data_IF_804004207920
#
_entry.id   IF_804004207920
#
_cell.length_a   1.000
_cell.length_b   1.000
_cell.length_c   1.000
_cell.angle_alpha   90.00
_cell.angle_beta   90.00
_cell.angle_gamma   90.00
#
_symmetry.space_group_name_H-M   'P 1'
#
loop_
_entity.id
_entity.type
_entity.pdbx_description
1 polymer ?
#
# COMPACT_ATOMS: atom_id res chain seq x y z
N UNK A 1 5.20 -15.21 -27.24
CA UNK A 1 6.34 -14.32 -27.70
C UNK A 1 5.96 -13.01 -27.24
N UNK A 2 4.45 -12.94 -27.13
CA UNK A 2 3.73 -11.64 -26.50
C UNK A 2 4.06 -11.49 -25.21
N UNK A 3 3.90 -12.10 -24.52
CA UNK A 3 3.84 -12.22 -22.51
C UNK A 3 5.10 -11.35 -22.12
N UNK A 4 6.60 -11.60 -23.09
CA UNK A 4 8.00 -10.91 -22.22
C UNK A 4 7.91 -9.47 -22.48
N UNK A 5 7.32 -9.15 -23.25
CA UNK A 5 7.63 -7.36 -23.75
C UNK A 5 6.48 -7.00 -22.97
N UNK A 6 5.11 -7.66 -22.48
CA UNK A 6 4.25 -7.27 -21.37
C UNK A 6 4.65 -6.31 -19.94
N UNK A 7 5.45 -8.02 -19.53
CA UNK A 7 6.36 -7.91 -17.90
C UNK A 7 7.03 -6.67 -18.05
N UNK A 8 7.83 -6.29 -19.32
CA UNK A 8 9.04 -5.37 -19.12
C UNK A 8 8.46 -3.94 -19.55
N UNK A 9 7.34 -4.03 -20.23
CA UNK A 9 6.15 -2.49 -20.06
C UNK A 9 5.68 -2.45 -18.64
N UNK A 10 5.97 -3.21 -17.82
CA UNK A 10 4.68 -2.83 -16.27
C UNK A 10 6.71 -2.35 -15.87
N UNK A 11 7.34 -3.32 -15.82
CA UNK A 11 8.21 -3.23 -14.99
C UNK A 11 8.90 -1.67 -15.16
N UNK A 12 8.93 -1.34 -16.56
CA UNK A 12 9.40 0.35 -16.85
C UNK A 12 8.53 1.46 -16.32
N UNK A 13 7.28 0.70 -16.02
CA UNK A 13 6.37 1.94 -15.95
C UNK A 13 6.51 1.81 -13.94
N UNK A 14 6.86 0.68 -13.47
CA UNK A 14 6.98 0.98 -11.89
C UNK A 14 7.63 1.37 -11.43
N UNK A 15 9.20 1.26 -12.09
CA UNK A 15 10.00 1.79 -11.75
C UNK A 15 10.30 3.51 -10.71
N UNK A 16 10.06 4.36 -11.55
CA UNK A 16 9.87 5.37 -11.03
C UNK A 16 9.09 5.49 -9.93
N UNK A 17 8.13 4.99 -9.92
CA UNK A 17 7.15 4.70 -8.49
C UNK A 17 8.16 4.11 -7.53
N UNK A 18 8.56 3.21 -7.86
CA UNK A 18 9.65 2.75 -6.51
C UNK A 18 10.65 3.52 -5.80
N UNK A 19 10.90 5.19 -6.67
CA UNK A 19 11.69 5.70 -6.29
C UNK A 19 11.32 6.96 -5.41
N UNK A 20 10.08 6.87 -5.77
CA UNK A 20 9.65 8.04 -4.87
C UNK A 20 9.51 7.17 -3.27
N UNK A 21 9.20 5.63 -3.18
CA UNK A 21 8.83 5.32 -2.01
C UNK A 21 10.50 6.02 -1.28
N UNK A 22 11.42 5.76 -1.42
CA UNK A 22 12.42 6.44 -0.83
C UNK A 22 12.49 7.37 0.25
N UNK A 23 12.22 8.90 0.11
CA UNK A 23 11.58 9.71 0.57
C UNK A 23 10.83 9.63 1.29
N UNK A 24 9.47 9.02 1.11
CA UNK A 24 8.27 8.69 2.09
C UNK A 24 8.75 7.86 2.89
N UNK A 25 9.35 6.91 2.60
CA UNK A 25 10.23 5.67 3.96
C UNK A 25 11.31 6.31 5.01
N UNK A 26 11.56 7.32 4.52
CA UNK A 26 12.59 8.05 5.30
C UNK A 26 11.62 8.94 6.31
N UNK A 27 10.48 9.73 5.45
CA UNK A 27 9.74 10.82 6.34
C UNK A 27 8.75 9.86 7.44
N UNK A 28 8.39 8.71 7.09
CA UNK A 28 7.80 7.31 8.06
C UNK A 28 8.99 7.53 9.04
N UNK A 29 9.57 6.71 8.49
CA UNK A 29 10.94 6.64 10.00
C UNK A 29 11.27 7.70 10.89
N UNK A 30 11.53 8.82 10.42
CA UNK A 30 11.82 10.17 10.87
C UNK A 30 10.29 10.42 11.93
N UNK A 31 9.24 10.19 11.26
CA UNK A 31 8.23 10.50 12.15
C UNK A 31 7.71 9.30 13.47
N UNK A 32 7.94 8.28 12.63
CA UNK A 32 7.91 6.75 13.57
C UNK A 32 8.60 7.12 15.29
N UNK A 33 10.03 7.58 14.45
CA UNK A 33 11.02 7.61 15.78
C UNK A 33 10.62 8.74 16.87
N UNK A 34 9.99 9.76 16.30
CA UNK A 34 9.88 10.93 17.00
C UNK A 34 8.29 10.10 17.92
N UNK A 35 7.12 9.78 17.62
CA UNK A 35 6.13 8.72 18.04
C UNK A 35 6.88 8.04 19.06
N UNK A 36 8.11 7.71 18.75
CA UNK A 36 8.67 6.63 20.43
C UNK A 36 8.65 5.61 20.08
N UNK A 37 8.27 5.31 18.81
CA UNK A 37 8.67 3.90 18.18
C UNK A 37 10.48 3.57 18.21
N UNK A 38 10.34 2.38 18.23
CA UNK A 38 11.67 1.61 18.24
C UNK A 38 12.36 1.29 16.91
N UNK A 39 13.04 1.36 16.38
CA UNK A 39 13.95 0.82 15.18
C UNK A 39 13.31 -0.57 14.72
N UNK A 40 12.61 -1.35 15.75
CA UNK A 40 12.21 -2.70 15.32
C UNK A 40 10.91 -2.61 14.80
N UNK A 41 10.11 -1.87 15.79
CA UNK A 41 8.50 -1.82 15.87
C UNK A 41 8.46 -1.25 14.48
N UNK A 42 9.04 -0.38 14.36
CA UNK A 42 9.45 0.94 12.63
C UNK A 42 9.04 -0.47 11.48
N UNK A 43 10.42 -1.08 11.75
CA UNK A 43 11.03 -2.13 11.13
C UNK A 43 9.81 -3.04 10.56
N UNK A 44 9.09 -3.75 11.60
CA UNK A 44 7.80 -4.27 11.48
C UNK A 44 6.69 -3.97 11.18
N UNK A 45 6.29 -2.85 11.20
CA UNK A 45 5.32 -1.96 10.45
C UNK A 45 5.25 -2.07 9.20
N UNK A 46 6.85 -1.80 8.49
CA UNK A 46 6.78 -2.19 7.28
C UNK A 46 6.84 -3.06 6.70
N UNK A 47 6.90 -4.18 7.42
CA UNK A 47 7.18 -5.56 6.99
C UNK A 47 5.83 -5.51 6.72
N UNK A 48 4.46 -5.93 7.62
CA UNK A 48 3.20 -5.87 8.20
C UNK A 48 1.78 -5.19 7.09
N UNK A 49 2.51 -3.87 7.66
CA UNK A 49 1.32 -2.98 6.96
C UNK A 49 1.76 -2.27 5.10
N UNK A 50 1.28 -3.28 4.51
CA UNK A 50 1.07 -3.00 3.09
C UNK A 50 0.22 -1.59 2.67
N UNK A 51 0.26 -0.82 3.90
CA UNK A 51 -0.22 0.84 3.06
C UNK A 51 0.26 1.89 3.66
N UNK A 52 1.07 2.19 2.97
CA UNK A 52 1.82 3.48 3.68
C UNK A 52 0.94 4.88 4.47
N UNK A 53 -0.15 5.00 3.55
CA UNK A 53 -0.90 5.92 4.67
C UNK A 53 -1.20 5.84 5.45
N UNK A 54 -1.90 4.09 5.65
CA UNK A 54 -2.27 4.03 7.28
C UNK A 54 -0.89 3.78 8.04
N UNK A 55 0.03 3.17 7.69
CA UNK A 55 1.36 3.65 8.76
C UNK A 55 1.37 5.21 9.18
N UNK A 56 1.05 5.96 8.34
CA UNK A 56 1.66 7.27 8.88
C UNK A 56 0.38 7.79 9.71
N UNK A 57 -0.76 7.41 9.59
CA UNK A 57 -2.11 7.70 10.50
C UNK A 57 -1.70 7.14 11.73
N UNK A 58 -1.91 5.75 11.88
CA UNK A 58 -1.48 4.75 13.09
C UNK A 58 -0.29 5.35 13.96
N UNK A 59 0.64 6.03 13.59
CA UNK A 59 2.20 6.80 14.08
C UNK A 59 1.36 8.04 14.25
N UNK A 60 0.55 8.52 14.23
CA UNK A 60 0.16 10.02 14.15
C UNK A 60 -0.93 9.85 15.25
N UNK A 61 -1.90 8.85 15.08
CA UNK A 61 -2.65 8.67 16.62
C UNK A 61 -1.93 7.71 17.09
N UNK A 62 -1.15 7.33 17.55
CA UNK A 62 -0.46 6.52 18.48
C UNK A 62 0.27 8.21 19.24
N UNK A 63 0.97 8.78 18.67
CA UNK A 63 1.60 10.06 18.85
C UNK A 63 0.92 10.44 19.95
N UNK A 64 -0.97 10.87 19.28
CA UNK A 64 -1.75 11.72 20.38
C UNK A 64 -2.30 11.09 21.28
N UNK A 65 -2.32 9.89 21.85
CA UNK A 65 -2.56 8.95 22.91
C UNK A 65 -3.84 8.43 22.40
N UNK A 66 -4.44 8.15 21.05
CA UNK A 66 -5.97 7.45 20.62
C UNK A 66 -5.83 6.21 21.23
N UNK A 67 -6.94 5.37 21.65
CA UNK A 67 -7.05 4.46 21.88
C UNK A 67 -6.54 2.90 20.74
N UNK A 68 -6.30 1.47 20.69
CA UNK A 68 -6.12 1.21 19.74
C UNK A 68 -7.36 0.95 18.99
N UNK A 69 -8.43 0.40 19.51
CA UNK A 69 -9.87 0.47 18.46
C UNK A 69 -9.78 1.61 17.97
N UNK A 70 -9.65 3.14 18.15
CA UNK A 70 -9.63 4.00 17.04
C UNK A 70 -8.85 3.43 16.03
N UNK A 71 -7.59 3.77 16.65
CA UNK A 71 -6.38 3.09 15.25
C UNK A 71 -6.87 2.52 14.27
N UNK A 72 -7.38 1.06 14.82
CA UNK A 72 -8.34 -0.07 13.77
C UNK A 72 -9.26 0.45 13.13
N UNK A 73 -10.09 1.11 13.36
CA UNK A 73 -11.43 1.73 12.55
C UNK A 73 -10.90 2.70 11.92
N UNK A 74 -9.98 3.44 12.08
CA UNK A 74 -10.07 4.64 11.52
C UNK A 74 -8.75 3.83 10.01
N UNK A 75 -8.22 3.41 10.47
CA UNK A 75 -7.39 2.47 9.52
C UNK A 75 -7.58 1.69 8.79
N UNK A 76 -9.18 0.73 9.16
CA UNK A 76 -9.83 0.09 8.34
C UNK A 76 -10.30 0.61 7.46
N UNK A 77 -11.15 1.47 7.98
CA UNK A 77 -11.85 2.59 7.00
C UNK A 77 -11.22 3.42 5.93
N UNK A 78 -10.02 4.45 6.04
CA UNK A 78 -9.18 4.53 5.08
C UNK A 78 -8.88 3.31 4.21
N UNK A 79 -8.28 1.97 4.26
CA UNK A 79 -7.72 1.16 3.77
C UNK A 79 -9.07 0.25 2.75
N UNK A 80 -10.36 0.54 2.83
CA UNK A 80 -11.61 0.37 2.65
C UNK A 80 -11.31 0.66 0.90
N UNK A 81 -10.04 1.79 0.33
CA UNK A 81 -10.25 2.20 -0.74
C UNK A 81 -9.27 1.23 -1.85
N UNK A 82 -8.75 -0.15 -1.09
CA UNK A 82 -8.30 -0.56 -2.06
C UNK A 82 -9.35 -1.97 -2.09
N UNK A 83 -10.16 -1.86 -1.55
CA UNK A 83 -11.44 -2.80 -1.99
C UNK A 83 -12.27 -1.84 -3.93
N UNK A 84 -12.56 -0.86 -3.18
CA UNK A 84 -13.22 0.23 -4.37
C UNK A 84 -12.15 -0.07 -5.49
N UNK A 85 -11.39 0.52 -5.43
CA UNK A 85 -10.00 0.46 -6.75
C UNK A 85 -9.87 -1.24 -7.10
N UNK A 86 -9.81 -2.55 -6.47
CA UNK A 86 -10.23 -3.79 -7.11
C UNK A 86 -11.32 -3.66 -7.88
N UNK A 87 -12.46 -3.15 -6.72
CA UNK A 87 -13.64 -3.35 -7.69
C UNK A 87 -13.72 -2.95 -9.16
N UNK A 88 -13.50 -1.56 -9.18
CA UNK A 88 -13.36 -1.03 -10.41
C UNK A 88 -11.80 -1.56 -11.39
N UNK A 89 -11.10 -2.00 -10.95
CA UNK A 89 -10.31 -2.66 -12.10
C UNK A 89 -10.97 -4.21 -12.11
N UNK A 90 -11.83 -4.53 -11.37
CA UNK A 90 -11.82 -5.98 -12.00
C UNK A 90 -13.37 -6.37 -13.41
N UNK A 91 -13.66 -4.74 -13.67
CA UNK A 91 -14.26 -5.19 -14.94
C UNK A 91 -13.69 -5.45 -16.01
N UNK A 92 -12.31 -4.96 -16.03
CA UNK A 92 -11.56 -5.43 -17.20
C UNK A 92 -10.83 -6.62 -17.26
N UNK A 93 -11.53 -7.56 -16.07
CA UNK A 93 -10.75 -9.00 -15.99
C UNK A 93 -11.87 -9.91 -15.85
N UNK A 94 -13.02 -9.71 -16.91
CA UNK A 94 -13.67 -10.93 -16.78
C UNK A 94 -13.51 -11.90 -17.84
N UNK A 95 -14.07 -12.98 -17.04
CA UNK A 95 -13.57 -14.66 -17.28
C UNK A 95 -12.04 -15.04 -16.51
N UNK A 96 -11.29 -14.27 -15.90
CA UNK A 96 -10.51 -14.54 -15.27
C UNK A 96 -10.36 -15.58 -14.31
N UNK A 97 -9.15 -16.55 -14.06
CA UNK A 97 -9.70 -17.41 -12.87
C UNK A 97 -9.64 -16.73 -11.73
N UNK A 98 -10.11 -16.85 -10.45
CA UNK A 98 -10.49 -15.98 -8.89
C UNK A 98 -9.08 -16.09 -8.58
N UNK A 99 -8.20 -16.79 -8.73
CA UNK A 99 -6.76 -17.28 -7.96
C UNK A 99 -5.99 -15.86 -8.57
N UNK A 100 -5.58 -15.84 -9.92
CA UNK A 100 -5.22 -14.76 -10.56
C UNK A 100 -5.51 -13.10 -10.11
N UNK A 101 -7.33 -13.34 -10.29
CA UNK A 101 -7.23 -12.00 -9.93
C UNK A 101 -7.12 -11.61 -8.12
N UNK A 102 -7.16 -13.00 -7.10
CA UNK A 102 -6.30 -12.55 -6.02
C UNK A 102 -5.51 -12.11 -5.84
N UNK A 103 -4.31 -12.80 -6.83
CA UNK A 103 -3.03 -12.20 -6.76
C UNK A 103 -3.03 -10.65 -7.14
N UNK A 104 -3.60 -10.35 -8.24
CA UNK A 104 -3.49 -9.13 -8.87
C UNK A 104 -4.35 -8.23 -7.81
N UNK A 105 -5.34 -8.13 -7.10
CA UNK A 105 -5.89 -8.06 -6.09
C UNK A 105 -5.09 -7.18 -4.93
N UNK A 106 -4.18 -7.69 -4.65
CA UNK A 106 -3.16 -8.54 -3.48
C UNK A 106 -2.08 -7.01 -3.61
N UNK A 107 -1.70 -7.10 -5.49
CA UNK A 107 -1.21 -5.71 -5.84
C UNK A 107 -1.34 -4.68 -6.31
N UNK A 108 -2.46 -3.94 -6.15
CA UNK A 108 -3.58 -2.78 -5.87
C UNK A 108 -3.21 -2.32 -5.04
N UNK A 109 -2.09 -1.00 -5.39
CA UNK A 109 -2.06 0.16 -4.78
C UNK A 109 -2.56 1.13 -5.42
N UNK A 110 -1.90 2.39 -4.50
CA UNK A 110 -2.91 3.55 -5.50
C UNK A 110 -2.32 3.98 -6.46
N UNK A 111 -0.88 3.74 -6.33
CA UNK A 111 0.04 3.83 -7.95
C UNK A 111 -0.02 2.84 -8.79
N UNK A 112 -0.24 1.38 -8.14
CA UNK A 112 -0.69 0.61 -9.52
C UNK A 112 -1.93 1.02 -10.07
N UNK A 113 -2.96 1.53 -9.16
CA UNK A 113 -4.46 2.19 -9.90
C UNK A 113 -4.19 3.48 -10.70
N UNK A 114 -3.34 3.96 -10.26
CA UNK A 114 -2.95 5.23 -11.04
C UNK A 114 -2.91 4.77 -12.51
N UNK A 115 -1.56 3.91 -12.62
CA UNK A 115 -0.80 3.75 -13.97
C UNK A 115 -1.78 3.01 -14.86
N UNK A 116 -2.66 2.33 -14.55
CA UNK A 116 -3.93 1.11 -15.01
C UNK A 116 -5.07 2.43 -15.52
N UNK A 117 -5.18 2.96 -14.99
CA UNK A 117 -6.39 4.00 -15.52
C UNK A 117 -6.16 5.00 -17.04
#
# INVERSE_FOLDING_TARGET
>A
MRQNNDVRIGASAAWPICLGYIPIGFAFGVLARKAGLTPLQIGMMSVFVFAGSSQFIAVSMLADGASAIAIILTTFMVNLRHLLMSSALAVFFKGEDRKRLSLFAYGVTDESFAVNL
#
